data_IF_525506911369
#
_entry.id   IF_525506911369
#
_cell.length_a   1.000
_cell.length_b   1.000
_cell.length_c   1.000
_cell.angle_alpha   90.00
_cell.angle_beta   90.00
_cell.angle_gamma   90.00
#
_symmetry.space_group_name_H-M   'P 1'
#
loop_
_entity.id
_entity.type
_entity.pdbx_description
1 polymer ?
#
# COMPACT_ATOMS: atom_id res chain seq x y z
N UNK A 1 31.36 1.96 46.26
CA UNK A 1 29.29 1.94 45.58
C UNK A 1 28.97 3.35 45.18
N UNK A 2 29.75 3.48 43.87
CA UNK A 2 29.21 4.83 42.91
C UNK A 2 29.36 3.83 41.50
N UNK A 3 30.08 3.35 41.11
CA UNK A 3 29.85 2.85 39.53
C UNK A 3 28.93 1.89 39.44
N UNK A 4 27.88 1.41 40.00
CA UNK A 4 26.86 0.75 39.44
C UNK A 4 25.21 1.95 38.99
N UNK A 5 25.26 2.69 39.41
CA UNK A 5 23.58 3.59 38.86
C UNK A 5 23.98 4.07 37.38
N UNK A 6 25.21 4.21 37.28
CA UNK A 6 25.93 4.52 35.69
C UNK A 6 25.48 3.48 34.75
N UNK A 7 25.15 2.26 34.90
CA UNK A 7 24.90 1.05 34.30
C UNK A 7 23.75 1.16 33.98
N UNK A 8 22.80 1.50 34.74
CA UNK A 8 21.32 1.66 34.76
C UNK A 8 20.55 2.16 33.50
N UNK A 9 20.92 3.36 33.53
CA UNK A 9 21.07 3.98 32.48
C UNK A 9 21.08 3.93 30.89
N UNK A 10 22.22 3.38 30.54
CA UNK A 10 22.39 2.38 29.03
C UNK A 10 21.72 1.47 28.84
N UNK A 11 20.64 0.49 29.64
CA UNK A 11 19.75 -0.58 28.96
C UNK A 11 18.04 -0.18 28.80
N UNK A 12 18.41 1.59 28.59
CA UNK A 12 16.55 2.30 28.32
C UNK A 12 16.54 2.82 27.21
N UNK A 13 17.87 2.67 26.16
CA UNK A 13 17.67 3.08 24.73
C UNK A 13 18.08 2.42 23.55
N UNK A 14 17.64 1.05 23.60
CA UNK A 14 17.45 0.53 22.57
C UNK A 14 16.48 -0.49 21.94
N UNK A 15 14.85 -0.07 22.38
CA UNK A 15 13.64 -0.42 22.33
C UNK A 15 13.25 0.76 21.29
N UNK A 16 13.63 1.31 20.62
CA UNK A 16 13.00 2.17 19.84
C UNK A 16 13.21 3.01 18.23
N UNK A 17 13.42 1.70 17.27
CA UNK A 17 13.65 1.44 16.24
C UNK A 17 13.10 -0.24 15.32
N UNK A 18 11.89 0.29 15.84
CA UNK A 18 10.80 -0.90 14.31
C UNK A 18 9.80 0.69 14.00
N UNK A 19 10.90 1.08 13.07
CA UNK A 19 9.77 2.55 12.40
C UNK A 19 9.05 1.42 11.48
N UNK A 20 8.17 1.12 11.18
CA UNK A 20 7.37 0.58 10.35
C UNK A 20 7.21 1.49 8.79
N UNK A 21 8.17 1.41 7.46
CA UNK A 21 8.20 2.08 6.53
C UNK A 21 7.04 2.18 6.43
N UNK A 22 5.66 2.87 6.58
CA UNK A 22 4.65 3.39 6.31
C UNK A 22 4.91 3.78 5.15
N UNK A 23 5.16 3.06 3.86
CA UNK A 23 5.45 3.28 2.28
C UNK A 23 3.81 3.61 2.48
N UNK A 24 3.10 5.15 2.49
CA UNK A 24 2.10 5.52 1.91
C UNK A 24 2.02 5.40 0.13
N UNK A 25 2.00 4.34 0.14
CA UNK A 25 2.00 3.88 -1.38
C UNK A 25 0.22 4.02 -1.39
N UNK A 26 -0.09 5.31 -2.17
CA UNK A 26 -1.46 5.37 -2.97
C UNK A 26 -2.07 3.63 -2.93
N UNK A 27 -3.13 3.41 -2.24
CA UNK A 27 -4.53 2.41 -2.75
C UNK A 27 -4.86 2.99 -3.86
N UNK A 28 -5.01 2.19 -4.16
CA UNK A 28 -6.19 1.92 -5.89
C UNK A 28 -6.82 0.87 -5.31
N UNK A 29 -8.31 1.70 -5.83
CA UNK A 29 -9.37 1.07 -5.37
C UNK A 29 -9.86 -0.35 -5.94
N UNK A 30 -9.72 -1.11 -5.46
CA UNK A 30 -9.95 -2.84 -6.04
C UNK A 30 -11.37 -3.17 -6.80
N UNK A 31 -12.26 -2.11 -6.43
CA UNK A 31 -13.64 -2.79 -6.24
C UNK A 31 -13.75 -2.47 -7.75
N UNK A 32 -12.41 -1.53 -8.54
CA UNK A 32 -12.91 -1.25 -9.89
C UNK A 32 -11.67 -2.10 -10.62
N UNK A 33 -11.60 -3.56 -10.28
CA UNK A 33 -10.88 -4.46 -11.18
C UNK A 33 -12.11 -4.86 -12.09
N UNK A 34 -11.74 -5.47 -12.94
CA UNK A 34 -12.26 -6.17 -13.97
C UNK A 34 -12.00 -7.35 -13.61
N UNK A 35 -13.41 -8.33 -13.29
CA UNK A 35 -13.47 -9.41 -13.35
C UNK A 35 -12.38 -10.63 -13.94
N UNK A 36 -11.39 -11.49 -13.27
CA UNK A 36 -10.47 -12.37 -14.09
C UNK A 36 -9.48 -11.59 -14.78
N UNK A 37 -9.65 -10.46 -14.90
CA UNK A 37 -8.44 -9.64 -15.51
C UNK A 37 -7.30 -9.74 -14.70
N UNK A 38 -6.01 -9.42 -14.97
CA UNK A 38 -4.54 -9.46 -14.52
C UNK A 38 -4.45 -8.30 -13.44
N UNK A 39 -5.29 -7.79 -13.18
CA UNK A 39 -5.56 -6.78 -11.72
C UNK A 39 -5.95 -7.45 -10.84
N UNK A 40 -7.08 -7.98 -10.88
CA UNK A 40 -7.81 -8.86 -9.58
C UNK A 40 -7.06 -10.28 -9.38
N UNK A 41 -6.54 -10.48 -10.52
CA UNK A 41 -5.11 -11.91 -10.35
C UNK A 41 -4.18 -11.36 -9.00
N UNK A 42 -3.66 -10.35 -9.67
CA UNK A 42 -2.54 -9.72 -8.84
C UNK A 42 -2.93 -9.87 -7.13
N UNK A 43 -4.50 -9.05 -7.12
CA UNK A 43 -4.83 -8.33 -6.11
C UNK A 43 -5.01 -9.88 -5.08
N UNK A 44 -5.76 -10.73 -5.98
CA UNK A 44 -5.98 -12.09 -5.09
C UNK A 44 -4.53 -12.90 -4.61
N UNK A 45 -3.61 -12.53 -4.96
CA UNK A 45 -2.19 -12.86 -4.59
C UNK A 45 -1.47 -11.71 -3.48
N UNK A 46 -2.45 -11.05 -3.42
CA UNK A 46 -1.93 -9.76 -2.44
C UNK A 46 -0.68 -8.83 -3.01
N UNK A 47 -0.39 -9.01 -4.65
CA UNK A 47 0.42 -8.56 -5.43
C UNK A 47 0.07 -7.06 -6.24
N UNK A 48 0.37 -6.39 -6.70
CA UNK A 48 -0.19 -5.06 -7.72
C UNK A 48 0.03 -5.82 -9.08
N UNK A 49 -0.55 -5.48 -10.09
CA UNK A 49 -0.56 -5.52 -11.30
C UNK A 49 0.94 -4.89 -11.72
N UNK A 50 1.95 -5.77 -12.02
CA UNK A 50 2.95 -5.38 -12.89
C UNK A 50 3.36 -4.61 -14.02
N UNK A 51 2.16 -4.89 -14.95
CA UNK A 51 2.13 -4.11 -16.31
C UNK A 51 2.68 -2.57 -16.14
N UNK A 52 3.36 -1.90 -17.12
CA UNK A 52 3.99 -0.55 -17.07
C UNK A 52 2.74 0.44 -17.01
N UNK A 53 1.63 -0.02 -17.46
CA UNK A 53 0.42 0.93 -17.32
C UNK A 53 -0.22 0.72 -16.10
N UNK A 54 -0.51 0.36 -15.47
CA UNK A 54 -1.16 -0.13 -14.29
C UNK A 54 0.16 0.27 -13.13
N UNK A 55 1.65 0.27 -12.91
CA UNK A 55 2.49 0.72 -12.34
C UNK A 55 2.20 2.27 -12.63
N UNK A 56 2.33 2.86 -13.92
CA UNK A 56 2.04 4.11 -13.78
C UNK A 56 0.88 4.74 -13.00
N UNK A 57 -0.23 3.79 -13.51
CA UNK A 57 -1.62 4.17 -13.13
C UNK A 57 -1.56 4.29 -11.71
N UNK A 58 -1.38 3.78 -10.87
CA UNK A 58 -0.91 2.95 -9.16
C UNK A 58 -0.33 4.54 -8.54
N UNK A 59 0.98 4.99 -9.51
CA UNK A 59 1.62 6.27 -8.48
C UNK A 59 0.23 7.45 -8.48
N UNK A 60 0.09 7.76 -9.66
CA UNK A 60 -1.24 8.28 -9.05
C UNK A 60 -2.41 7.76 -8.33
N UNK A 61 -2.43 6.89 -7.95
CA UNK A 61 -3.70 6.47 -6.91
C UNK A 61 -4.82 5.94 -7.69
N UNK A 62 -4.71 5.86 -8.77
CA UNK A 62 -5.48 5.23 -9.93
C UNK A 62 -5.59 3.76 -10.39
N UNK A 63 -6.52 3.08 -10.98
CA UNK A 63 -6.91 2.03 -11.63
C UNK A 63 -6.18 2.34 -12.75
N UNK A 64 -5.86 1.40 -13.76
CA UNK A 64 -5.33 1.72 -15.27
C UNK A 64 -6.83 1.45 -16.04
N UNK A 65 -7.00 2.76 -16.16
CA UNK A 65 -8.78 2.81 -17.60
C UNK A 65 -8.52 2.04 -18.65
N UNK A 66 -7.57 1.45 -19.05
CA UNK A 66 -7.36 0.35 -20.03
C UNK A 66 -7.56 -0.75 -20.05
N UNK A 67 -7.07 -0.73 -18.75
CA UNK A 67 -7.60 -2.37 -18.35
C UNK A 67 -8.83 -2.63 -17.72
N UNK A 68 -9.26 -1.77 -16.93
CA UNK A 68 -10.29 -1.31 -16.08
C UNK A 68 -10.75 -0.52 -16.49
N UNK A 69 -11.99 -0.28 -17.23
CA UNK A 69 -12.70 0.82 -18.21
C UNK A 69 -13.52 1.47 -17.09
N UNK A 70 -13.62 1.97 -17.05
CA UNK A 70 -15.46 2.71 -15.74
C UNK A 70 -16.01 2.56 -17.00
N UNK A 71 -17.00 1.70 -17.07
CA UNK A 71 -18.62 1.70 -17.49
C UNK A 71 -19.00 3.10 -16.53
N UNK A 72 -19.35 3.80 -16.90
CA UNK A 72 -19.99 5.11 -16.80
C UNK A 72 -20.59 5.19 -15.70
N UNK A 73 -20.32 5.28 -14.41
CA UNK A 73 -21.50 4.96 -13.15
C UNK A 73 -22.64 6.09 -13.76
N UNK A 74 -23.66 5.51 -13.79
CA UNK A 74 -24.68 6.52 -13.40
C UNK A 74 -24.66 7.09 -12.06
N UNK A 75 -24.55 8.91 -12.03
CA UNK A 75 -24.07 8.82 -10.49
C UNK A 75 -25.23 8.65 -9.70
N UNK A 76 -24.68 8.06 -8.33
CA UNK A 76 -24.97 7.71 -7.33
C UNK A 76 -26.26 8.69 -7.21
N UNK A 77 -27.56 8.09 -7.29
CA UNK A 77 -28.65 9.17 -6.55
C UNK A 77 -28.68 8.69 -5.17
N UNK A 78 -28.57 10.00 -4.72
CA UNK A 78 -28.79 10.50 -3.58
C UNK A 78 -30.01 10.13 -2.59
#
# INVERSE_FOLDING_TARGET
MKNTLKALSLLLVCTLLAVAADTTAPSVDITKFKDGGCCQKADKKGEKCAHPCCVKASKDGKVCEKCNPVEKAEPAKK
#
